data_IF_476177763569
#
_entry.id   IF_476177763569
#
_cell.length_a   1.000
_cell.length_b   1.000
_cell.length_c   1.000
_cell.angle_alpha   90.00
_cell.angle_beta   90.00
_cell.angle_gamma   90.00
#
_symmetry.space_group_name_H-M   'P 1'
#
loop_
_entity.id
_entity.type
_entity.pdbx_description
1 polymer ?
#
# COMPACT_ATOMS: atom_id res chain seq x y z
N UNK A 1 24.04 -46.91 -14.54
CA UNK A 1 23.79 -45.79 -13.57
C UNK A 1 24.08 -44.49 -13.81
N UNK A 2 23.26 -43.40 -14.18
CA UNK A 2 22.95 -42.32 -14.48
C UNK A 2 22.27 -41.36 -14.11
N UNK A 3 21.36 -42.18 -12.81
CA UNK A 3 20.10 -41.79 -12.54
C UNK A 3 20.29 -40.84 -11.03
N UNK A 4 21.27 -40.77 -10.66
CA UNK A 4 21.60 -40.17 -9.46
C UNK A 4 22.28 -38.70 -9.83
N UNK A 5 22.96 -38.09 -10.55
CA UNK A 5 22.54 -36.69 -11.15
C UNK A 5 21.98 -36.41 -11.63
N UNK A 6 20.41 -36.82 -11.96
CA UNK A 6 19.07 -36.26 -12.71
C UNK A 6 18.35 -35.66 -11.00
N UNK A 7 18.56 -36.48 -10.38
CA UNK A 7 17.67 -36.18 -8.82
C UNK A 7 18.07 -35.35 -8.05
N UNK A 8 19.36 -34.52 -8.31
CA UNK A 8 20.40 -33.70 -7.47
C UNK A 8 19.93 -32.44 -8.17
N UNK A 9 20.13 -32.22 -9.47
CA UNK A 9 19.53 -31.30 -10.17
C UNK A 9 17.88 -30.83 -10.00
N UNK A 10 17.17 -31.46 -9.83
CA UNK A 10 15.27 -31.73 -9.39
C UNK A 10 15.06 -30.94 -8.17
N UNK A 11 16.47 -31.37 -7.18
CA UNK A 11 15.92 -30.75 -5.49
C UNK A 11 16.66 -29.48 -5.88
N UNK A 12 17.54 -28.92 -6.43
CA UNK A 12 17.94 -27.69 -6.75
C UNK A 12 17.47 -26.35 -6.81
N UNK A 13 16.32 -26.82 -7.72
CA UNK A 13 15.49 -25.89 -8.47
C UNK A 13 14.35 -25.36 -7.04
N UNK A 14 14.17 -26.33 -6.17
CA UNK A 14 13.16 -26.01 -5.16
C UNK A 14 13.34 -25.09 -4.22
N UNK A 15 14.74 -24.62 -4.19
CA UNK A 15 15.55 -24.14 -3.24
C UNK A 15 15.58 -22.58 -3.23
N UNK A 16 15.34 -22.29 -4.93
CA UNK A 16 15.38 -21.00 -5.16
C UNK A 16 13.87 -19.97 -4.88
N UNK A 17 13.17 -20.29 -3.99
CA UNK A 17 12.51 -19.28 -3.27
C UNK A 17 13.16 -18.25 -2.78
N UNK A 18 14.67 -18.19 -2.79
CA UNK A 18 15.31 -16.79 -2.76
C UNK A 18 14.72 -15.64 -3.76
N UNK A 19 14.73 -13.96 -2.62
CA UNK A 19 14.14 -13.38 -3.00
C UNK A 19 13.18 -12.90 -3.27
N UNK A 20 11.47 -13.10 -3.13
CA UNK A 20 10.37 -12.93 -3.18
C UNK A 20 9.91 -11.39 -2.23
N UNK A 21 11.03 -11.18 -1.20
CA UNK A 21 10.58 -9.69 -0.51
C UNK A 21 10.38 -8.45 -1.16
N UNK A 22 11.15 -8.22 -2.59
CA UNK A 22 10.44 -6.90 -3.11
C UNK A 22 9.45 -6.68 -3.59
N UNK A 23 8.31 -7.42 -3.37
CA UNK A 23 7.16 -7.86 -3.58
C UNK A 23 5.97 -7.22 -2.06
N UNK A 24 6.63 -7.42 -1.14
CA UNK A 24 6.25 -7.91 0.08
C UNK A 24 6.60 -6.17 1.38
N UNK A 25 5.56 -6.04 2.76
CA UNK A 25 5.94 -5.15 3.26
C UNK A 25 7.11 -5.64 4.44
N UNK A 26 8.44 -4.79 4.89
CA UNK A 26 9.14 -5.43 5.57
C UNK A 26 8.81 -4.60 6.74
N UNK A 27 7.86 -5.25 8.13
CA UNK A 27 7.86 -4.85 8.85
C UNK A 27 9.04 -5.39 10.53
N UNK A 28 10.06 -5.12 9.87
CA UNK A 28 11.50 -4.75 11.26
C UNK A 28 10.99 -3.59 11.81
N UNK A 29 10.66 -2.86 11.01
CA UNK A 29 9.97 -1.48 12.01
C UNK A 29 9.42 -0.98 10.93
N UNK A 30 8.40 0.06 11.83
CA UNK A 30 7.77 1.10 11.54
C UNK A 30 8.50 1.56 10.05
N UNK A 31 9.57 2.18 10.13
CA UNK A 31 10.38 3.01 9.11
C UNK A 31 10.77 2.15 7.86
N UNK A 32 10.86 0.66 7.78
CA UNK A 32 10.90 -0.29 6.96
C UNK A 32 9.64 -0.45 5.97
N UNK A 33 8.38 -0.96 6.61
CA UNK A 33 7.45 -0.77 6.49
C UNK A 33 6.55 -0.06 5.44
N UNK A 34 7.20 1.34 6.26
CA UNK A 34 6.78 2.79 5.33
C UNK A 34 7.14 3.05 4.01
N UNK A 35 8.91 2.37 3.89
CA UNK A 35 9.34 2.55 2.57
C UNK A 35 9.00 1.30 1.96
N UNK A 36 8.78 -0.11 2.15
CA UNK A 36 8.19 -1.06 1.33
C UNK A 36 6.82 -0.84 1.02
N UNK A 37 5.95 -0.23 1.32
CA UNK A 37 4.53 0.39 1.35
C UNK A 37 4.62 1.87 -0.13
N UNK A 38 5.86 2.78 0.23
CA UNK A 38 5.88 3.35 -0.66
C UNK A 38 6.78 3.04 -1.83
N UNK A 39 7.53 2.02 -1.74
CA UNK A 39 7.71 1.16 -3.05
C UNK A 39 6.72 0.75 -3.67
N UNK A 40 6.18 0.02 -3.47
CA UNK A 40 4.72 -0.98 -3.59
C UNK A 40 3.81 -0.36 -4.20
N UNK A 41 3.41 1.03 -3.90
CA UNK A 41 2.54 2.42 -4.55
C UNK A 41 2.67 2.23 -5.64
N UNK A 42 4.26 2.66 -5.83
CA UNK A 42 5.04 2.98 -7.31
C UNK A 42 5.25 2.08 -8.06
N UNK A 43 4.85 1.02 -7.53
CA UNK A 43 4.46 0.01 -9.13
C UNK A 43 2.97 -0.94 -9.28
N UNK A 44 1.82 -0.29 -8.35
CA UNK A 44 0.84 -0.63 -8.64
C UNK A 44 -0.37 0.46 -9.65
N UNK A 45 -1.11 -0.73 -10.33
CA UNK A 45 -2.19 0.29 -11.08
C UNK A 45 -2.59 1.15 -10.83
N UNK A 46 -3.14 2.38 -11.08
CA UNK A 46 -3.47 3.60 -10.56
C UNK A 46 -4.51 3.23 -9.62
N UNK A 47 -5.58 2.77 -9.97
CA UNK A 47 -6.94 2.14 -9.44
C UNK A 47 -6.71 1.40 -7.94
N UNK A 48 -5.62 0.58 -7.66
CA UNK A 48 -4.81 0.28 -6.56
C UNK A 48 -4.14 0.68 -5.47
N UNK A 49 -3.75 1.44 -5.86
CA UNK A 49 -2.73 2.79 -5.27
C UNK A 49 -3.54 3.24 -4.01
N UNK A 50 -4.87 3.49 -4.22
CA UNK A 50 -5.69 3.68 -3.05
C UNK A 50 -5.82 2.93 -2.33
N UNK A 51 -6.62 1.89 -2.73
CA UNK A 51 -6.42 0.82 -1.34
C UNK A 51 -6.08 0.09 -1.09
N UNK A 52 -4.74 0.09 -1.67
CA UNK A 52 -3.69 -0.42 -0.96
C UNK A 52 -2.90 0.38 0.39
N UNK A 53 -3.14 2.06 0.14
CA UNK A 53 -2.73 3.12 0.98
C UNK A 53 -3.61 3.22 2.01
N UNK A 54 -4.79 3.36 2.01
CA UNK A 54 -5.92 3.44 2.68
C UNK A 54 -5.66 2.10 3.99
N UNK A 55 -5.23 0.70 3.12
CA UNK A 55 -5.41 -0.47 4.12
C UNK A 55 -3.70 -0.34 5.06
N UNK A 56 -3.37 0.18 4.34
CA UNK A 56 -1.97 0.30 5.62
C UNK A 56 -2.44 1.10 6.97
N UNK A 57 -2.87 2.47 6.46
CA UNK A 57 -3.15 3.25 7.40
C UNK A 57 -4.89 3.06 8.15
N UNK A 58 -5.55 2.29 8.00
CA UNK A 58 -6.83 1.37 8.09
C UNK A 58 -5.86 0.57 9.35
N UNK A 59 -5.14 -0.40 8.94
CA UNK A 59 -4.87 -0.84 9.77
C UNK A 59 -3.53 -0.53 11.18
N UNK A 60 -3.07 0.55 10.43
CA UNK A 60 -1.73 1.60 11.34
C UNK A 60 -2.64 2.39 12.54
N UNK A 61 -4.19 2.89 12.26
CA UNK A 61 -4.73 3.54 13.18
C UNK A 61 -5.86 2.70 14.41
N UNK A 62 -6.12 1.13 13.68
CA UNK A 62 -6.52 0.20 14.34
C UNK A 62 -5.78 -0.36 15.38
N UNK A 63 -4.33 -0.47 15.20
CA UNK A 63 -3.72 -1.04 16.24
C UNK A 63 -2.20 0.16 16.15
N UNK A 64 -2.65 0.74 17.39
CA UNK A 64 -1.57 1.92 17.53
C UNK A 64 -0.42 1.47 18.24
N UNK A 65 -0.01 0.64 18.41
CA UNK A 65 1.51 -0.29 18.98
C UNK A 65 1.95 -0.93 17.65
N UNK A 66 3.39 -0.19 17.89
CA UNK A 66 4.02 -1.02 17.09
C UNK A 66 4.34 -2.14 16.43
N UNK A 67 4.10 -2.76 17.66
CA UNK A 67 4.46 -4.62 17.96
C UNK A 67 3.22 -5.34 17.02
N UNK A 68 1.88 -4.89 17.55
CA UNK A 68 1.15 -5.63 16.60
C UNK A 68 0.79 -5.02 15.18
N UNK A 69 1.12 -3.90 15.32
CA UNK A 69 0.76 -3.25 13.80
C UNK A 69 2.07 -4.14 12.83
N UNK A 70 3.10 -4.10 13.19
CA UNK A 70 4.72 -4.77 12.78
C UNK A 70 4.12 -5.70 12.33
N UNK A 71 3.61 -6.65 13.83
CA UNK A 71 3.12 -8.24 13.03
C UNK A 71 2.25 -8.78 11.87
N UNK A 72 1.46 -7.60 12.02
CA UNK A 72 0.04 -7.62 10.75
C UNK A 72 0.45 -7.34 9.42
N UNK A 73 1.34 -6.56 9.35
CA UNK A 73 1.47 -5.96 7.90
C UNK A 73 2.76 -6.78 7.34
N UNK A 74 3.35 -7.18 8.41
CA UNK A 74 5.38 -8.01 7.92
C UNK A 74 4.86 -9.17 7.35
N UNK A 75 5.40 -9.09 5.81
CA UNK A 75 5.56 -9.89 4.79
C UNK A 75 4.25 -9.88 3.64
N UNK A 76 3.25 -9.14 4.59
CA UNK A 76 1.82 -8.90 3.46
C UNK A 76 2.32 -8.26 1.80
N UNK A 77 1.95 -8.50 0.61
CA UNK A 77 1.64 -8.48 -0.21
C UNK A 77 0.71 -6.92 -0.98
N UNK A 78 0.67 -6.54 -1.75
CA UNK A 78 -0.18 -5.37 -1.98
C UNK A 78 -1.49 -6.14 -1.91
N UNK A 79 -2.38 -7.14 -2.36
CA UNK A 79 -3.21 -7.65 -2.44
C UNK A 79 -3.78 -8.26 -0.82
N UNK A 80 -3.15 -8.81 -0.29
CA UNK A 80 -2.99 -9.53 1.02
C UNK A 80 -3.38 -8.16 2.14
N UNK A 81 -2.41 -7.04 1.86
CA UNK A 81 -2.92 -5.71 3.02
C UNK A 81 -4.09 -5.13 2.17
N UNK A 82 -4.54 -5.71 1.41
CA UNK A 82 -6.13 -4.51 0.85
C UNK A 82 -7.23 -5.70 1.73
N UNK A 83 -6.85 -6.63 1.04
CA UNK A 83 -7.89 -7.77 2.07
C UNK A 83 -7.51 -7.30 3.72
N UNK A 84 -6.77 -7.44 4.24
CA UNK A 84 -6.68 -7.51 5.66
C UNK A 84 -7.39 -5.45 5.62
N UNK A 85 -7.13 -4.79 5.28
CA UNK A 85 -7.72 -3.50 5.09
C UNK A 85 -8.85 -3.20 5.47
N UNK A 86 -9.79 -4.07 3.82
CA UNK A 86 -11.25 -4.32 4.05
C UNK A 86 -11.75 -5.18 5.49
N UNK A 87 -11.15 -6.28 5.96
CA UNK A 87 -11.23 -6.71 7.42
C UNK A 87 -11.55 -5.69 8.34
N UNK A 88 -10.35 -4.54 8.61
CA UNK A 88 -10.33 -3.69 9.55
C UNK A 88 -11.41 -2.97 9.48
N UNK A 89 -11.95 -2.39 8.29
CA UNK A 89 -12.91 -1.59 7.97
C UNK A 89 -13.89 -2.21 8.21
N UNK A 90 -14.30 -3.21 7.84
CA UNK A 90 -15.80 -3.69 8.40
C UNK A 90 -16.23 -4.10 9.85
N UNK A 91 -14.65 -4.27 10.36
CA UNK A 91 -14.58 -4.57 11.69
C UNK A 91 -15.12 -3.57 13.01
N UNK A 92 -14.33 -2.00 11.98
CA UNK A 92 -14.15 -0.61 12.90
C UNK A 92 -15.60 -0.40 12.58
N UNK A 93 -16.44 -0.63 11.46
CA UNK A 93 -17.48 -0.24 10.81
C UNK A 93 -18.59 -0.39 11.83
N UNK A 94 -18.86 -1.51 12.19
CA UNK A 94 -19.28 -2.52 13.53
C UNK A 94 -19.42 -1.96 14.71
N UNK A 95 -17.67 -1.29 15.04
CA UNK A 95 -17.91 -1.24 16.03
C UNK A 95 -17.77 0.45 16.62
N UNK A 96 -18.58 0.69 15.19
CA UNK A 96 -19.09 2.28 15.67
C UNK A 96 -18.16 3.21 14.95
N UNK A 97 -16.73 2.74 14.75
CA UNK A 97 -16.06 4.07 14.23
C UNK A 97 -17.01 5.30 13.70
N UNK A 98 -16.64 6.22 13.86
CA UNK A 98 -17.25 7.56 13.24
C UNK A 98 -16.99 7.66 11.67
N UNK A 99 -15.57 7.72 11.89
CA UNK A 99 -15.29 7.78 10.74
C UNK A 99 -15.58 6.81 9.20
N UNK A 100 -16.09 5.71 9.66
CA UNK A 100 -16.13 4.66 9.05
C UNK A 100 -17.90 5.20 8.31
N UNK A 101 -18.69 5.38 9.08
CA UNK A 101 -20.11 5.19 9.39
C UNK A 101 -20.91 6.10 8.16
N UNK A 102 -19.81 7.06 7.56
CA UNK A 102 -20.32 7.88 6.29
C UNK A 102 -20.30 6.76 4.90
N UNK A 103 -19.67 5.66 5.07
CA UNK A 103 -19.37 5.51 3.97
C UNK A 103 -20.67 3.86 3.88
N UNK A 104 -21.13 3.52 3.15
CA UNK A 104 -22.03 2.32 2.89
C UNK A 104 -21.10 0.80 2.80
N UNK A 105 -19.96 1.11 2.21
CA UNK A 105 -19.23 -0.34 1.69
C UNK A 105 -17.58 0.13 1.90
N UNK A 106 -16.75 -0.63 1.58
CA UNK A 106 -15.24 0.01 1.63
C UNK A 106 -15.04 0.68 0.01
N UNK A 107 -15.97 -0.36 -0.83
CA UNK A 107 -15.48 0.03 -2.37
C UNK A 107 -16.32 1.57 -2.20
N UNK A 108 -16.93 2.13 -1.63
CA UNK A 108 -18.11 3.56 -1.87
C UNK A 108 -16.76 4.23 -1.36
N UNK A 109 -16.05 3.85 0.04
CA UNK A 109 -14.89 4.52 0.73
C UNK A 109 -13.74 4.49 -0.12
N UNK A 110 -13.09 3.84 -0.96
CA UNK A 110 -12.00 4.12 -1.94
C UNK A 110 -12.38 4.47 -3.12
N UNK A 111 -13.86 4.33 -3.60
CA UNK A 111 -14.53 5.43 -4.71
C UNK A 111 -14.13 7.25 -4.20
N UNK A 112 -14.86 7.53 -2.97
CA UNK A 112 -14.58 8.88 -2.37
C UNK A 112 -13.51 9.42 -2.39
N UNK A 113 -12.45 8.72 -1.88
CA UNK A 113 -10.91 8.88 -1.61
C UNK A 113 -10.39 9.18 -3.24
N UNK A 114 -11.09 8.38 -4.43
CA UNK A 114 -10.34 8.37 -5.89
C UNK A 114 -10.67 9.51 -5.99
N UNK A 115 -12.04 10.01 -6.29
CA UNK A 115 -12.12 11.14 -6.98
C UNK A 115 -11.71 12.69 -6.08
N UNK A 116 -11.47 12.72 -4.65
CA UNK A 116 -10.64 13.90 -3.88
C UNK A 116 -9.50 13.84 -4.42
N UNK A 117 -9.33 12.75 -4.65
CA UNK A 117 -7.12 12.62 -5.49
C UNK A 117 -7.27 12.99 -6.41
N UNK A 118 -8.06 12.99 -7.55
CA UNK A 118 -7.94 13.41 -8.90
C UNK A 118 -8.61 14.99 -8.56
N UNK A 119 -9.58 15.45 -8.01
CA UNK A 119 -10.34 16.90 -7.79
C UNK A 119 -8.71 17.99 -6.83
N UNK A 120 -8.12 16.79 -6.23
CA UNK A 120 -6.77 17.87 -5.70
C UNK A 120 -5.92 18.06 -7.17
N UNK A 121 -5.71 17.06 -8.13
CA UNK A 121 -4.60 16.93 -8.99
C UNK A 121 -4.91 17.91 -9.71
N UNK A 122 -6.79 18.03 -9.96
CA UNK A 122 -6.96 18.79 -11.08
C UNK A 122 -6.32 20.75 -10.43
N UNK A 123 -7.05 21.11 -8.99
CA UNK A 123 -7.10 22.22 -8.24
C UNK A 123 -5.56 22.77 -8.57
N UNK A 124 -4.45 22.19 -8.37
CA UNK A 124 -3.11 22.07 -8.77
C UNK A 124 -2.69 22.79 -10.33
N UNK A 125 -3.21 22.53 -11.10
CA UNK A 125 -2.69 22.78 -12.35
C UNK A 125 -3.59 24.59 -12.39
N UNK A 126 -2.74 25.50 -12.63
CA UNK A 126 -3.03 26.79 -12.88
C UNK A 126 -3.52 27.52 -11.37
N UNK A 127 -1.99 28.12 -10.88
CA UNK A 127 -2.19 29.36 -9.71
C UNK A 127 -1.61 30.32 -11.00
N UNK A 128 -2.17 31.50 -11.63
CA UNK A 128 -1.39 32.36 -12.42
C UNK A 128 -0.48 33.36 -11.56
N UNK A 129 -0.24 33.35 -10.42
CA UNK A 129 0.43 33.93 -9.89
C UNK A 129 1.79 33.01 -9.31
N UNK A 130 2.32 31.97 -10.01
CA UNK A 130 3.70 31.38 -10.72
C UNK A 130 3.58 32.01 -11.79
N UNK A 131 2.97 32.17 -12.88
CA UNK A 131 3.79 33.16 -14.08
C UNK A 131 3.85 34.09 -13.74
N UNK A 132 3.87 35.00 -12.85
CA UNK A 132 4.30 36.44 -12.37
C UNK A 132 5.75 36.29 -12.03
N UNK A 133 6.27 35.79 -11.46
CA UNK A 133 7.38 35.81 -10.30
C UNK A 133 8.67 34.84 -12.02
N UNK A 134 8.55 34.95 -12.86
CA UNK A 134 9.59 34.39 -13.60
C UNK A 134 10.40 35.74 -13.92
N UNK A 135 11.13 36.26 -12.76
CA UNK A 135 12.02 37.37 -12.97
C UNK A 135 13.47 36.84 -13.35
N UNK A 136 13.81 35.69 -14.19
CA UNK A 136 14.84 35.30 -14.25
C UNK A 136 14.90 34.96 -16.10
N UNK A 137 14.89 35.76 -16.63
CA UNK A 137 15.65 35.88 -17.85
C UNK A 137 15.23 37.50 -18.75
N UNK A 138 15.37 38.70 -18.15
CA UNK A 138 15.93 39.79 -18.60
C UNK A 138 17.65 39.81 -18.63
N UNK A 139 18.40 39.76 -19.34
CA UNK A 139 19.59 39.60 -19.84
C UNK A 139 19.49 40.55 -21.44
#
# INVERSE_FOLDING_TARGET
MRILPIIIISLSVLLSTGCSKGGAINGRSFKTALQSVKMMKGRLPQEQRIAFELSFWAIRTAYRKNSEFLDIVDGKTSDELIEVGKEVFEKRKADGFEEYQQYASWDEMISKYAQERAAQTTKKKYSRRDAENSVLYKL
#
